data_IF_846370313016
#
_entry.id   IF_846370313016
#
_cell.length_a   1.000
_cell.length_b   1.000
_cell.length_c   1.000
_cell.angle_alpha   90.00
_cell.angle_beta   90.00
_cell.angle_gamma   90.00
#
_symmetry.space_group_name_H-M   'P 1'
#
loop_
_entity.id
_entity.type
_entity.pdbx_description
1 polymer ?
#
# COMPACT_ATOMS: atom_id res chain seq x y z
N UNK A 1 -21.46 11.73 4.30
CA UNK A 1 -20.07 11.70 3.46
C UNK A 1 -19.96 13.42 3.24
N UNK A 2 -20.25 13.73 1.96
CA UNK A 2 -19.58 14.71 1.65
C UNK A 2 -20.50 15.94 2.66
N UNK A 3 -21.23 16.12 3.39
CA UNK A 3 -21.87 16.63 4.64
C UNK A 3 -20.97 17.12 6.04
N UNK A 4 -20.57 15.61 6.26
CA UNK A 4 -19.44 15.26 7.10
C UNK A 4 -18.41 16.41 6.95
N UNK A 5 -17.46 15.98 5.94
CA UNK A 5 -16.46 16.25 5.34
C UNK A 5 -16.30 18.30 5.34
N UNK A 6 -17.32 18.36 5.05
CA UNK A 6 -17.97 19.89 5.05
C UNK A 6 -17.73 20.34 6.33
N UNK A 7 -18.63 19.56 7.43
CA UNK A 7 -18.75 19.81 8.72
C UNK A 7 -17.35 19.68 9.59
N UNK A 8 -16.53 19.18 9.44
CA UNK A 8 -14.94 19.02 9.73
C UNK A 8 -14.17 20.13 9.35
N UNK A 9 -14.06 20.38 7.92
CA UNK A 9 -13.65 21.52 7.96
C UNK A 9 -13.94 22.96 7.87
N UNK A 10 -15.16 22.75 8.12
CA UNK A 10 -15.70 24.73 8.86
C UNK A 10 -15.29 24.50 10.12
N UNK A 11 -15.25 23.56 10.82
CA UNK A 11 -14.80 23.45 12.50
C UNK A 11 -13.23 23.96 12.34
N UNK A 12 -12.45 23.29 12.02
CA UNK A 12 -11.01 23.26 11.57
C UNK A 12 -10.54 24.58 10.87
N UNK A 13 -11.53 25.48 10.53
CA UNK A 13 -11.47 26.79 9.95
C UNK A 13 -11.79 27.98 10.56
N UNK A 14 -12.75 27.59 11.29
CA UNK A 14 -13.17 28.65 12.75
C UNK A 14 -12.16 28.14 13.87
N UNK A 15 -11.62 27.10 14.20
CA UNK A 15 -10.81 26.59 15.20
C UNK A 15 -9.40 27.82 14.91
N UNK A 16 -9.00 27.99 13.40
CA UNK A 16 -7.82 28.51 13.00
C UNK A 16 -8.04 29.92 12.73
N UNK A 17 -9.57 30.42 13.61
CA UNK A 17 -9.55 31.86 12.89
C UNK A 17 -10.38 32.19 11.67
N UNK A 18 -11.02 31.63 11.14
CA UNK A 18 -11.44 32.05 9.96
C UNK A 18 -12.82 32.02 9.79
N UNK A 19 -13.69 32.91 9.22
CA UNK A 19 -14.50 33.69 9.28
C UNK A 19 -15.45 32.25 8.05
N UNK A 20 -16.58 31.75 8.56
CA UNK A 20 -17.11 30.59 7.71
C UNK A 20 -17.93 30.60 7.58
N UNK A 21 -19.07 31.52 6.20
CA UNK A 21 -20.21 31.77 5.39
C UNK A 21 -20.51 30.46 4.39
N UNK A 22 -21.84 30.23 4.43
CA UNK A 22 -22.38 29.35 3.36
C UNK A 22 -22.25 29.58 2.55
N UNK A 23 -22.63 29.18 1.36
CA UNK A 23 -23.50 29.93 -0.31
C UNK A 23 -23.85 28.98 -1.26
N UNK A 24 -24.88 29.32 -1.65
CA UNK A 24 -25.74 28.21 -2.88
C UNK A 24 -24.57 27.73 -3.93
N UNK A 25 -23.41 28.86 -4.54
CA UNK A 25 -22.22 28.86 -5.16
C UNK A 25 -21.39 27.96 -5.20
N UNK A 26 -21.07 27.74 -4.06
CA UNK A 26 -20.05 27.24 -3.37
C UNK A 26 -20.03 26.56 -1.71
N UNK A 27 -19.21 25.22 -1.87
CA UNK A 27 -19.44 24.42 -1.01
C UNK A 27 -19.08 25.32 0.71
N UNK A 28 -18.56 26.21 0.78
CA UNK A 28 -18.03 26.89 1.62
C UNK A 28 -17.05 27.91 0.95
N UNK A 29 -16.99 29.27 2.28
CA UNK A 29 -16.28 30.75 2.04
C UNK A 29 -15.89 30.89 3.24
N UNK A 30 -14.46 30.70 2.84
CA UNK A 30 -13.25 31.39 4.44
C UNK A 30 -12.92 32.45 3.99
N UNK A 31 -13.02 33.50 5.22
CA UNK A 31 -12.39 34.66 5.35
C UNK A 31 -11.59 34.90 6.59
N UNK A 32 -10.34 35.97 5.92
CA UNK A 32 -9.65 35.63 7.10
C UNK A 32 -8.56 37.03 7.03
N UNK A 33 -8.54 37.68 7.74
CA UNK A 33 -7.34 39.01 7.28
C UNK A 33 -7.89 39.79 5.97
N UNK A 34 -9.36 39.73 5.46
CA UNK A 34 -10.05 40.50 4.86
C UNK A 34 -9.66 39.65 3.06
N UNK A 35 -8.86 38.36 3.42
CA UNK A 35 -8.64 37.89 2.45
C UNK A 35 -9.68 36.87 2.27
N UNK A 36 -10.76 36.73 0.84
CA UNK A 36 -11.48 36.02 0.70
C UNK A 36 -11.08 34.48 0.13
N UNK A 37 -11.71 33.19 0.56
CA UNK A 37 -11.19 31.88 -0.49
C UNK A 37 -12.81 31.25 -0.53
N UNK A 38 -12.93 30.87 -1.30
CA UNK A 38 -13.93 30.18 -2.37
C UNK A 38 -13.70 28.65 -2.28
N UNK A 39 -14.08 27.88 -1.65
CA UNK A 39 -13.86 26.68 -1.16
C UNK A 39 -14.84 25.54 -1.78
N UNK A 40 -14.71 24.94 -2.93
CA UNK A 40 -15.65 23.93 -3.65
C UNK A 40 -14.81 22.13 -3.60
N UNK A 41 -15.46 21.42 -2.59
CA UNK A 41 -15.28 20.21 -2.80
C UNK A 41 -15.91 19.40 -3.44
N UNK A 42 -14.84 18.08 -4.01
CA UNK A 42 -15.40 17.39 -5.46
C UNK A 42 -14.65 15.78 -5.18
N UNK A 43 -15.92 14.76 -5.38
CA UNK A 43 -15.67 13.36 -5.26
C UNK A 43 -14.94 12.92 -6.46
N UNK A 44 -15.76 13.67 -7.64
CA UNK A 44 -15.70 13.34 -9.20
C UNK A 44 -15.20 14.45 -9.85
N UNK A 45 -14.27 14.89 -10.08
CA UNK A 45 -13.82 16.13 -10.80
C UNK A 45 -13.36 15.97 -11.78
N UNK A 46 -13.75 16.55 -13.00
CA UNK A 46 -13.84 16.95 -14.51
C UNK A 46 -13.29 18.32 -14.62
N UNK A 47 -12.78 18.63 -15.71
CA UNK A 47 -12.05 19.39 -16.32
C UNK A 47 -12.84 20.27 -16.63
N UNK A 48 -14.12 20.09 -16.81
CA UNK A 48 -15.17 21.54 -17.05
C UNK A 48 -15.95 21.71 -15.88
N UNK A 49 -15.38 21.45 -14.94
CA UNK A 49 -16.08 21.59 -13.49
C UNK A 49 -15.27 22.65 -12.48
N UNK A 50 -13.73 22.50 -13.20
CA UNK A 50 -12.50 23.41 -12.71
C UNK A 50 -12.75 24.41 -13.42
N UNK A 51 -13.02 24.62 -14.30
CA UNK A 51 -13.01 25.87 -15.40
C UNK A 51 -14.29 26.61 -14.93
N UNK A 52 -15.28 25.84 -14.93
CA UNK A 52 -16.43 26.14 -14.33
C UNK A 52 -16.31 27.24 -12.91
N UNK A 53 -15.97 26.12 -11.83
CA UNK A 53 -15.62 27.28 -10.45
C UNK A 53 -14.54 28.08 -10.97
N UNK A 54 -13.40 28.31 -11.45
CA UNK A 54 -12.73 29.65 -12.21
C UNK A 54 -13.24 30.46 -12.40
N UNK A 55 -14.13 30.49 -13.09
CA UNK A 55 -14.83 31.71 -13.69
C UNK A 55 -15.96 31.77 -13.34
N UNK A 56 -16.54 31.30 -11.65
CA UNK A 56 -17.61 31.68 -11.22
C UNK A 56 -16.71 32.64 -9.65
N UNK A 57 -15.50 32.16 -9.68
CA UNK A 57 -14.37 32.97 -8.54
C UNK A 57 -14.11 34.54 -9.26
N UNK A 58 -15.13 35.49 -8.86
CA UNK A 58 -14.90 37.29 -9.46
C UNK A 58 -13.85 37.69 -8.55
N UNK A 59 -13.70 37.28 -7.05
CA UNK A 59 -12.80 38.08 -6.43
C UNK A 59 -12.22 37.20 -4.77
N UNK A 60 -11.32 37.43 -4.93
CA UNK A 60 -10.58 36.35 -3.75
C UNK A 60 -9.76 35.36 -4.78
N UNK A 61 -9.36 34.27 -3.29
CA UNK A 61 -9.15 32.62 -4.14
C UNK A 61 -9.96 31.57 -4.31
N UNK A 62 -9.27 30.97 -5.18
CA UNK A 62 -10.38 29.87 -5.24
C UNK A 62 -9.30 28.59 -4.89
N UNK A 63 -10.00 27.62 -4.11
CA UNK A 63 -9.69 26.48 -3.46
C UNK A 63 -10.54 25.08 -3.69
N UNK A 64 -9.88 24.39 -4.45
CA UNK A 64 -10.34 22.97 -5.14
C UNK A 64 -10.23 21.67 -4.01
N UNK A 65 -10.47 20.88 -3.36
CA UNK A 65 -10.58 20.33 -2.50
C UNK A 65 -10.99 19.06 -3.05
N UNK A 66 -10.13 18.05 -3.43
CA UNK A 66 -10.27 16.67 -3.80
C UNK A 66 -10.68 15.93 -3.00
N UNK A 67 -11.26 14.61 -2.69
CA UNK A 67 -12.04 14.06 -1.86
C UNK A 67 -11.87 12.82 -2.56
N UNK A 68 -11.82 12.59 -4.20
CA UNK A 68 -11.84 11.57 -4.78
C UNK A 68 -10.25 11.44 -5.31
N UNK A 69 -9.70 10.30 -6.26
CA UNK A 69 -8.64 10.22 -6.94
C UNK A 69 -8.83 11.41 -8.30
N UNK A 70 -7.14 11.82 -8.40
CA UNK A 70 -7.51 12.45 -10.04
C UNK A 70 -5.73 12.50 -10.50
N UNK A 71 -5.56 12.13 -11.58
CA UNK A 71 -4.98 11.98 -12.49
C UNK A 71 -3.85 13.39 -12.34
N UNK A 72 -2.26 13.26 -12.36
CA UNK A 72 -1.47 14.60 -12.23
C UNK A 72 -1.77 15.05 -13.30
N UNK A 73 -2.07 14.95 -14.60
CA UNK A 73 -2.43 16.13 -15.55
C UNK A 73 -3.52 16.90 -15.10
N UNK A 74 -4.85 15.96 -14.18
CA UNK A 74 -5.78 16.94 -14.00
C UNK A 74 -5.24 17.84 -12.78
N UNK A 75 -3.93 18.04 -11.85
CA UNK A 75 -3.59 18.69 -11.08
C UNK A 75 -2.95 19.54 -11.93
N UNK A 76 -2.13 19.45 -13.01
CA UNK A 76 -1.36 20.07 -13.80
C UNK A 76 -2.13 21.59 -14.28
N UNK A 77 -3.24 20.89 -14.86
CA UNK A 77 -4.26 21.91 -15.40
C UNK A 77 -5.21 22.95 -14.47
N UNK A 78 -5.36 22.21 -13.24
CA UNK A 78 -5.72 22.96 -12.35
C UNK A 78 -4.98 23.96 -11.94
N UNK A 79 -3.61 23.72 -11.51
CA UNK A 79 -2.29 25.02 -11.14
C UNK A 79 -2.67 26.19 -12.30
N UNK A 80 -2.44 25.77 -13.97
CA UNK A 80 -2.17 26.25 -14.58
C UNK A 80 -3.18 27.73 -14.55
N UNK A 81 -4.57 27.10 -14.36
CA UNK A 81 -5.62 27.89 -14.25
C UNK A 81 -5.69 28.91 -13.14
N UNK A 82 -5.01 28.25 -12.24
CA UNK A 82 -4.50 30.08 -11.31
C UNK A 82 -5.43 29.51 -10.03
N UNK A 83 -6.03 28.08 -9.62
CA UNK A 83 -6.81 27.44 -8.62
C UNK A 83 -5.39 27.01 -7.57
N UNK A 84 -5.85 27.05 -6.21
CA UNK A 84 -5.16 25.80 -5.04
C UNK A 84 -6.05 24.92 -5.34
N UNK A 85 -5.31 23.11 -5.28
CA UNK A 85 -5.87 22.51 -5.44
C UNK A 85 -5.23 21.66 -3.87
N UNK A 86 -6.23 21.49 -3.26
CA UNK A 86 -5.89 20.51 -2.07
C UNK A 86 -5.84 18.87 -2.32
N UNK A 87 -5.25 18.03 -2.70
CA UNK A 87 -4.93 16.26 -3.12
C UNK A 87 -6.18 16.05 -1.53
N UNK A 88 -6.61 14.94 -1.14
CA UNK A 88 -6.42 13.85 -0.30
C UNK A 88 -5.18 14.02 1.01
N UNK A 89 -4.09 13.92 0.11
CA UNK A 89 -2.64 14.10 1.34
C UNK A 89 -2.62 15.54 1.54
N UNK A 90 -2.88 16.42 0.71
CA UNK A 90 -2.66 18.04 1.27
C UNK A 90 -3.97 18.05 2.55
N UNK A 91 -4.81 18.04 2.44
CA UNK A 91 -5.97 17.97 3.45
C UNK A 91 -5.73 17.25 4.60
N UNK A 92 -5.04 16.16 4.68
CA UNK A 92 -4.90 15.30 5.64
C UNK A 92 -3.73 15.73 6.49
N UNK A 93 -2.94 16.11 6.14
CA UNK A 93 -1.56 17.08 6.51
C UNK A 93 -2.16 18.57 6.80
N UNK A 94 -3.19 19.50 5.91
CA UNK A 94 -3.70 20.45 6.74
C UNK A 94 -4.39 20.71 7.83
N UNK A 95 -5.09 19.17 8.08
CA UNK A 95 -5.78 18.62 9.18
C UNK A 95 -4.91 18.39 10.33
N UNK A 96 -3.88 17.50 9.97
CA UNK A 96 -3.19 17.14 11.15
C UNK A 96 -2.61 18.37 11.89
N UNK A 97 -1.87 18.90 11.21
CA UNK A 97 -1.50 20.62 11.64
C UNK A 97 -1.90 21.70 12.59
N UNK A 98 -3.50 21.48 11.72
CA UNK A 98 -4.60 22.19 12.72
C UNK A 98 -4.79 21.50 14.32
N UNK A 99 -5.00 20.57 13.69
CA UNK A 99 -5.11 19.58 15.62
C UNK A 99 -4.09 19.88 16.45
N UNK A 100 -2.86 19.45 15.94
CA UNK A 100 -1.54 19.86 16.88
C UNK A 100 -1.57 20.93 17.65
N UNK A 101 -1.94 21.81 16.28
CA UNK A 101 -1.91 23.30 16.71
C UNK A 101 -2.79 23.87 17.98
N UNK A 102 -4.11 23.05 17.55
CA UNK A 102 -5.42 23.36 18.70
C UNK A 102 -5.08 22.28 20.27
N UNK A 103 -3.88 21.51 20.53
CA UNK A 103 -3.39 20.71 21.12
C UNK A 103 -2.05 21.63 21.70
N UNK A 104 -1.52 22.46 21.31
CA UNK A 104 -0.24 23.34 21.73
C UNK A 104 -0.85 24.44 21.63
N UNK A 105 -2.15 24.78 21.52
CA UNK A 105 -2.81 26.52 21.89
C UNK A 105 -2.20 27.57 21.17
N UNK A 106 -1.62 27.34 19.94
CA UNK A 106 -1.31 27.98 19.25
C UNK A 106 -2.02 28.28 17.80
N UNK A 107 -3.49 27.45 17.66
CA UNK A 107 -4.22 27.61 16.10
C UNK A 107 -4.51 28.96 15.47
N UNK A 108 -4.48 30.00 16.28
CA UNK A 108 -4.44 31.35 15.67
C UNK A 108 -3.65 31.95 14.62
N UNK A 109 -2.59 31.49 15.17
CA UNK A 109 -1.15 31.87 14.28
C UNK A 109 -0.42 30.73 13.22
N UNK A 110 -1.78 30.14 13.12
CA UNK A 110 -1.97 28.87 11.51
C UNK A 110 -2.46 29.61 10.68
N UNK A 111 -1.25 29.06 9.32
CA UNK A 111 -2.26 29.90 8.45
C UNK A 111 -2.49 28.66 7.21
N UNK A 112 -3.61 27.99 7.22
CA UNK A 112 -3.68 27.06 6.51
C UNK A 112 -4.00 27.15 5.14
N UNK A 113 -4.37 28.55 4.88
CA UNK A 113 -4.43 28.29 3.10
C UNK A 113 -2.49 28.98 1.92
N UNK A 114 -1.83 29.13 3.18
CA UNK A 114 -0.22 29.60 2.85
C UNK A 114 0.11 28.35 1.66
N UNK A 115 0.28 29.40 0.24
CA UNK A 115 0.86 28.39 -0.85
C UNK A 115 2.43 28.67 -0.85
N UNK A 116 3.39 27.72 0.31
CA UNK A 116 5.05 27.04 -0.06
C UNK A 116 4.89 26.04 0.38
N UNK A 117 4.31 25.39 -0.58
CA UNK A 117 5.10 23.78 -0.92
C UNK A 117 5.17 23.69 -2.48
N UNK A 118 5.47 24.42 -3.24
CA UNK A 118 5.64 23.77 -4.54
C UNK A 118 7.53 23.25 -4.29
N UNK A 119 7.19 21.79 -4.53
CA UNK A 119 8.42 21.38 -4.69
C UNK A 119 9.75 21.47 -4.98
N UNK A 120 10.58 22.26 -4.40
CA UNK A 120 11.65 22.42 -4.66
C UNK A 120 12.46 20.71 -5.34
N UNK A 121 12.95 20.46 -6.59
CA UNK A 121 13.63 18.82 -6.73
C UNK A 121 14.53 19.18 -5.69
N UNK A 122 14.98 17.64 -5.28
CA UNK A 122 16.13 17.09 -3.88
C UNK A 122 17.22 17.48 -4.65
N UNK A 123 18.06 18.30 -4.70
CA UNK A 123 19.50 18.28 -4.31
C UNK A 123 19.90 19.28 -3.68
N UNK A 124 20.92 18.94 -2.80
CA UNK A 124 22.00 19.76 -1.58
C UNK A 124 21.15 20.70 -0.78
N UNK A 125 20.94 20.18 0.77
CA UNK A 125 21.05 20.93 1.96
C UNK A 125 20.40 20.12 2.96
N UNK A 126 20.46 18.48 2.55
CA UNK A 126 19.95 18.48 4.16
C UNK A 126 21.08 17.54 4.87
N UNK A 127 22.47 17.31 4.44
CA UNK A 127 23.54 17.29 4.80
C UNK A 127 24.34 18.68 5.46
N UNK A 128 23.57 20.27 5.30
CA UNK A 128 24.13 21.39 6.05
C UNK A 128 23.61 21.69 7.39
N UNK A 129 22.52 20.90 7.39
CA UNK A 129 21.13 21.28 8.44
C UNK A 129 21.58 20.00 9.50
N UNK A 130 22.13 19.04 9.26
CA UNK A 130 22.19 17.76 10.08
C UNK A 130 23.62 18.32 10.88
N UNK A 131 24.50 18.45 9.91
CA UNK A 131 26.10 18.84 10.90
C UNK A 131 25.71 20.34 11.66
N UNK A 132 24.69 20.69 10.99
CA UNK A 132 24.47 22.33 12.16
C UNK A 132 23.90 22.19 13.55
N UNK A 133 22.99 20.65 13.29
CA UNK A 133 22.32 20.55 14.44
C UNK A 133 23.10 19.74 15.15
N UNK A 134 24.02 18.76 14.65
CA UNK A 134 25.36 17.91 15.12
C UNK A 134 26.42 19.15 16.48
N UNK A 135 26.83 19.67 15.30
CA UNK A 135 26.94 21.18 16.08
C UNK A 135 26.30 21.85 17.61
N UNK A 136 25.52 21.87 16.96
CA UNK A 136 24.48 22.29 18.52
C UNK A 136 24.24 21.53 19.72
N UNK A 137 24.57 19.83 19.63
CA UNK A 137 24.53 18.72 20.48
C UNK A 137 26.26 19.04 21.02
N UNK A 138 27.38 18.90 20.24
CA UNK A 138 28.35 18.30 20.74
C UNK A 138 29.54 20.27 20.67
N UNK A 139 28.86 21.25 21.99
CA UNK A 139 29.78 21.97 21.96
C UNK A 139 31.06 22.20 21.96
N UNK A 140 31.87 22.02 20.69
CA UNK A 140 33.40 22.61 20.78
C UNK A 140 33.12 24.00 19.65
N UNK A 141 33.05 25.10 20.60
CA UNK A 141 33.39 26.68 19.77
C UNK A 141 34.98 26.46 19.73
N UNK A 142 35.12 26.88 17.81
CA UNK A 142 36.31 27.65 17.94
C UNK A 142 36.50 28.46 16.29
N UNK A 143 36.60 29.63 15.91
CA UNK A 143 36.16 30.06 14.88
C UNK A 143 37.68 30.16 14.21
N UNK A 144 37.71 30.53 12.91
CA UNK A 144 38.72 29.79 11.71
C UNK A 144 39.87 30.73 11.90
N UNK A 145 40.71 30.79 12.13
CA UNK A 145 41.97 30.77 11.35
C UNK A 145 43.43 29.83 11.31
N UNK A 146 44.37 29.55 9.87
CA UNK A 146 45.50 29.71 10.08
C UNK A 146 46.10 28.18 9.31
N UNK A 147 46.36 28.00 7.90
CA UNK A 147 47.45 27.27 7.66
C UNK A 147 48.05 25.58 7.38
N UNK A 148 47.32 25.77 6.10
CA UNK A 148 48.52 24.79 5.27
C UNK A 148 50.36 23.71 5.86
N UNK A 149 50.04 22.43 5.32
CA UNK A 149 51.64 21.92 5.52
C UNK A 149 52.13 21.33 6.93
N UNK A 150 51.83 19.33 6.56
CA UNK A 150 53.35 19.17 6.47
C UNK A 150 53.13 17.82 6.34
N UNK A 151 53.67 16.97 5.93
CA UNK A 151 54.22 14.95 6.32
C UNK A 151 52.99 14.19 5.87
N UNK A 152 52.67 13.17 5.38
CA UNK A 152 53.70 12.84 4.55
C UNK A 152 54.66 12.02 5.68
N UNK A 153 54.06 10.65 5.85
CA UNK A 153 54.82 9.43 6.32
C UNK A 153 54.18 8.29 6.72
N UNK A 154 53.29 7.36 6.14
CA UNK A 154 53.50 6.07 6.85
C UNK A 154 52.43 5.29 6.43
N UNK A 155 52.51 4.61 5.46
CA UNK A 155 52.58 3.25 4.47
C UNK A 155 53.24 2.09 5.59
N UNK A 156 52.25 1.40 6.19
CA UNK A 156 52.72 0.19 6.04
C UNK A 156 51.27 -0.99 6.88
N UNK A 157 50.97 -1.90 6.61
CA UNK A 157 49.87 -3.31 6.88
C UNK A 157 48.74 -2.96 7.18
N UNK A 158 48.22 -3.37 6.14
CA UNK A 158 46.50 -3.68 5.65
C UNK A 158 46.24 -4.98 5.98
N UNK A 159 45.77 -6.14 6.36
CA UNK A 159 45.47 -7.83 6.09
C UNK A 159 44.03 -7.63 5.35
N UNK A 160 44.33 -9.20 4.51
CA UNK A 160 43.53 -9.01 3.39
C UNK A 160 41.94 -9.13 3.29
N UNK A 161 41.55 -8.26 2.87
CA UNK A 161 40.02 -8.57 2.46
C UNK A 161 39.75 -9.82 1.84
N UNK A 162 38.68 -10.45 1.92
CA UNK A 162 37.41 -12.18 1.69
C UNK A 162 37.03 -11.60 0.79
N UNK A 163 36.97 -12.20 -0.27
CA UNK A 163 36.72 -12.05 -2.14
C UNK A 163 35.08 -11.80 -1.57
N UNK A 164 34.42 -11.14 -2.32
CA UNK A 164 32.95 -11.08 -3.34
C UNK A 164 32.95 -11.85 -3.88
N UNK A 165 31.92 -12.73 -3.69
CA UNK A 165 31.35 -13.68 -4.31
C UNK A 165 30.20 -13.21 -4.82
N UNK A 166 29.93 -13.69 -6.14
CA UNK A 166 29.60 -13.33 -7.23
C UNK A 166 27.68 -12.46 -6.93
N UNK A 167 27.32 -11.53 -7.70
CA UNK A 167 26.18 -11.07 -8.41
C UNK A 167 25.28 -12.05 -8.49
N UNK A 168 24.18 -12.49 -7.15
CA UNK A 168 22.90 -13.04 -7.82
C UNK A 168 22.30 -11.37 -8.05
N UNK A 169 21.79 -12.12 -9.59
CA UNK A 169 20.88 -10.77 -10.65
C UNK A 169 19.10 -10.47 -9.96
N UNK A 170 19.15 -9.42 -9.56
CA UNK A 170 17.62 -9.31 -9.53
C UNK A 170 16.73 -9.94 -10.40
N UNK A 171 16.02 -10.79 -9.38
CA UNK A 171 15.09 -11.33 -10.05
C UNK A 171 13.84 -10.60 -11.21
N UNK A 172 13.90 -11.20 -11.95
CA UNK A 172 13.18 -10.97 -13.44
C UNK A 172 12.15 -10.75 -13.72
N UNK A 173 10.99 -9.55 -13.83
CA UNK A 173 9.39 -9.64 -13.38
C UNK A 173 9.14 -10.57 -14.86
N UNK A 174 8.90 -11.65 -14.24
CA UNK A 174 7.88 -12.37 -15.48
C UNK A 174 6.17 -12.15 -15.35
N UNK A 175 5.97 -11.34 -16.21
CA UNK A 175 4.53 -11.35 -16.66
C UNK A 175 4.04 -12.35 -17.77
N UNK A 176 3.22 -13.31 -17.17
CA UNK A 176 3.15 -14.58 -18.39
C UNK A 176 1.24 -13.96 -18.74
N UNK A 177 1.88 -13.51 -20.20
CA UNK A 177 0.17 -12.57 -20.86
C UNK A 177 -0.06 -13.33 -22.19
N UNK A 178 -0.87 -14.98 -22.02
CA UNK A 178 -1.30 -15.49 -22.93
C UNK A 178 -1.66 -14.79 -24.49
N UNK A 179 -0.77 -14.92 -25.60
CA UNK A 179 -0.97 -14.55 -26.86
C UNK A 179 -2.44 -14.55 -27.38
N UNK A 180 -3.05 -14.06 -27.43
CA UNK A 180 -4.60 -14.25 -28.61
C UNK A 180 -3.81 -13.84 -30.00
N UNK A 181 -3.96 -15.40 -30.89
CA UNK A 181 -3.97 -14.73 -31.91
C UNK A 181 -5.08 -14.01 -33.02
N UNK A 182 -5.02 -12.83 -33.34
CA UNK A 182 -5.90 -12.17 -34.32
C UNK A 182 -5.46 -12.59 -35.75
N UNK A 183 -5.84 -13.20 -36.85
CA UNK A 183 -5.96 -14.03 -38.16
C UNK A 183 -5.55 -12.17 -38.58
N UNK A 184 -4.53 -12.22 -39.40
CA UNK A 184 -4.36 -11.25 -40.49
C UNK A 184 -5.18 -12.09 -42.22
N UNK A 185 -6.27 -10.96 -42.16
CA UNK A 185 -6.22 -10.69 -43.74
C UNK A 185 -5.82 -10.13 -44.52
N UNK A 186 -5.20 -10.97 -45.54
CA UNK A 186 -4.61 -10.54 -46.90
C UNK A 186 -5.19 -10.33 -48.03
N UNK A 187 -5.38 -9.14 -48.47
CA UNK A 187 -6.13 -8.67 -49.44
C UNK A 187 -5.64 -9.11 -50.55
N UNK A 188 -6.38 -10.06 -51.56
CA UNK A 188 -5.73 -10.28 -52.91
C UNK A 188 -6.01 -8.79 -53.35
N UNK A 189 -5.13 -8.80 -54.74
CA UNK A 189 -5.69 -8.02 -56.23
C UNK A 189 -6.22 -8.06 -57.57
N UNK A 190 -7.21 -7.65 -57.40
CA UNK A 190 -7.49 -7.57 -58.77
C UNK A 190 -7.16 -7.63 -59.89
N UNK A 191 -7.16 -8.65 -61.05
CA UNK A 191 -7.21 -8.30 -62.62
C UNK A 191 -8.16 -9.01 -63.45
N UNK A 192 -8.80 -8.10 -63.88
CA UNK A 192 -9.65 -8.19 -65.14
C UNK A 192 -9.03 -8.53 -66.25
N UNK A 193 -9.67 -9.84 -66.75
CA UNK A 193 -9.95 -9.74 -68.71
C UNK A 193 -10.96 -10.30 -69.02
N UNK A 194 -11.40 -10.52 -70.05
CA UNK A 194 -13.17 -10.72 -70.82
C UNK A 194 -12.86 -11.31 -71.63
N UNK A 195 -13.81 -12.31 -71.93
CA UNK A 195 -14.56 -12.75 -72.91
C UNK A 195 -15.04 -14.17 -73.13
N UNK A 196 -16.33 -14.74 -73.20
CA UNK A 196 -17.02 -15.50 -74.59
C UNK A 196 -16.29 -16.78 -75.32
N UNK A 197 -17.00 -17.68 -75.11
CA UNK A 197 -18.58 -18.38 -75.07
C UNK A 197 -18.64 -19.21 -76.21
N UNK A 198 -19.36 -20.55 -75.28
CA UNK A 198 -20.06 -21.84 -76.62
C UNK A 198 -20.73 -22.65 -75.60
N UNK A 199 -21.97 -22.58 -76.34
CA UNK A 199 -22.50 -23.89 -76.16
C UNK A 199 -22.90 -25.38 -75.57
N UNK A 200 -23.18 -26.09 -74.27
CA UNK A 200 -24.18 -27.31 -74.58
C UNK A 200 -23.68 -28.77 -74.95
N UNK A 201 -24.23 -29.86 -74.51
CA UNK A 201 -24.63 -29.90 -73.10
C UNK A 201 -24.50 -31.48 -72.55
N UNK A 202 -25.02 -31.59 -71.32
CA UNK A 202 -24.99 -33.59 -70.62
C UNK A 202 -23.96 -34.02 -70.70
N UNK A 203 -23.41 -34.91 -69.57
CA UNK A 203 -23.31 -36.43 -69.24
C UNK A 203 -23.44 -36.25 -68.14
N UNK A 204 -23.94 -36.96 -67.16
CA UNK A 204 -24.29 -37.54 -66.00
C UNK A 204 -23.33 -37.78 -65.63
N UNK A 205 -22.15 -37.47 -64.28
CA UNK A 205 -21.39 -38.59 -63.77
C UNK A 205 -21.31 -38.68 -61.95
N UNK A 206 -22.12 -40.15 -61.91
CA UNK A 206 -22.09 -40.44 -60.35
C UNK A 206 -20.25 -40.02 -59.48
N UNK A 207 -20.74 -38.65 -58.62
CA UNK A 207 -19.54 -38.73 -58.17
C UNK A 207 -19.05 -39.39 -57.01
N UNK A 208 -18.66 -39.89 -56.19
CA UNK A 208 -18.59 -40.81 -54.92
C UNK A 208 -18.56 -39.74 -53.97
N UNK A 209 -19.23 -39.70 -52.85
CA UNK A 209 -19.52 -39.19 -51.42
C UNK A 209 -17.92 -39.12 -50.80
N UNK A 210 -16.99 -38.41 -51.21
CA UNK A 210 -16.26 -38.77 -49.83
C UNK A 210 -16.52 -37.89 -49.11
N UNK A 211 -16.19 -38.30 -47.75
CA UNK A 211 -17.00 -37.91 -46.33
C UNK A 211 -15.97 -36.32 -46.46
N UNK A 212 -16.96 -35.18 -45.95
CA UNK A 212 -15.77 -34.02 -45.11
C UNK A 212 -15.14 -34.60 -44.18
N UNK A 213 -14.01 -34.10 -44.15
CA UNK A 213 -13.13 -33.80 -42.93
C UNK A 213 -14.11 -33.81 -41.75
N UNK A 214 -14.59 -34.25 -40.50
CA UNK A 214 -15.27 -33.60 -39.87
C UNK A 214 -14.45 -32.85 -38.91
N UNK A 215 -14.31 -31.82 -38.64
CA UNK A 215 -13.77 -31.29 -37.70
C UNK A 215 -13.31 -31.40 -36.65
N UNK A 216 -11.85 -31.73 -36.52
CA UNK A 216 -11.57 -31.96 -35.23
C UNK A 216 -11.80 -30.89 -34.71
N UNK A 217 -12.74 -31.69 -33.43
CA UNK A 217 -13.09 -30.92 -32.04
C UNK A 217 -11.38 -30.96 -31.39
N UNK A 218 -11.14 -29.74 -31.18
CA UNK A 218 -9.38 -29.50 -31.12
C UNK A 218 -9.77 -30.09 -29.36
N UNK A 219 -9.81 -30.69 -28.86
CA UNK A 219 -9.44 -30.98 -27.96
C UNK A 219 -8.41 -29.88 -26.92
N UNK A 220 -8.99 -29.27 -25.93
CA UNK A 220 -8.12 -27.95 -25.01
C UNK A 220 -6.75 -28.74 -24.85
N UNK A 221 -6.06 -28.36 -25.18
CA UNK A 221 -4.58 -27.96 -24.69
C UNK A 221 -4.71 -28.51 -23.62
N UNK A 222 -4.14 -29.54 -22.70
CA UNK A 222 -3.97 -29.60 -21.83
C UNK A 222 -2.75 -29.31 -20.79
N UNK A 223 -2.74 -27.76 -20.27
CA UNK A 223 -2.18 -26.92 -19.58
C UNK A 223 -2.30 -27.31 -18.94
N UNK A 224 -0.64 -28.14 -18.35
CA UNK A 224 -0.31 -28.39 -17.25
C UNK A 224 0.06 -27.50 -16.20
N UNK A 225 0.02 -28.04 -14.89
CA UNK A 225 -0.04 -26.95 -13.83
C UNK A 225 1.43 -26.88 -13.58
N UNK A 226 1.41 -25.53 -12.68
CA UNK A 226 3.46 -25.02 -12.75
C UNK A 226 3.40 -25.19 -11.58
N UNK A 227 4.75 -25.89 -11.07
CA UNK A 227 5.22 -26.09 -9.64
C UNK A 227 6.40 -24.68 -9.80
N UNK A 228 5.64 -24.02 -8.50
CA UNK A 228 6.86 -23.01 -8.21
C UNK A 228 7.40 -23.32 -6.64
N UNK A 229 8.77 -23.05 -6.50
CA UNK A 229 9.62 -23.00 -5.50
C UNK A 229 9.20 -22.19 -4.28
N UNK A 230 7.92 -22.00 -4.08
CA UNK A 230 7.66 -20.98 -2.78
C UNK A 230 6.92 -21.68 -1.59
N UNK A 231 7.30 -21.15 -0.65
CA UNK A 231 6.43 -21.36 0.83
C UNK A 231 5.26 -21.12 1.07
N UNK A 232 4.34 -21.81 0.76
CA UNK A 232 2.88 -21.70 0.65
C UNK A 232 2.29 -23.15 1.06
N UNK A 233 0.86 -22.14 1.57
CA UNK A 233 -0.20 -23.63 1.66
C UNK A 233 -0.47 -23.93 -0.20
N UNK A 234 -0.97 -25.34 -0.08
CA UNK A 234 -1.79 -25.30 -1.43
C UNK A 234 -3.06 -24.51 -2.25
N UNK A 235 -3.54 -24.15 -3.21
CA UNK A 235 -4.04 -23.73 -3.91
C UNK A 235 -5.54 -24.82 -4.20
N UNK A 236 -6.44 -24.76 -3.40
CA UNK A 236 -7.62 -26.08 -2.85
C UNK A 236 -8.48 -25.64 -3.44
N UNK A 237 -9.07 -24.25 -3.68
CA UNK A 237 -10.19 -23.43 -4.40
C UNK A 237 -9.48 -22.91 -6.35
N UNK A 238 -10.69 -23.59 -6.56
CA UNK A 238 -10.36 -23.33 -8.29
C UNK A 238 -11.44 -21.83 -8.77
N UNK A 239 -11.01 -21.73 -9.73
CA UNK A 239 -11.46 -20.64 -10.13
C UNK A 239 -12.88 -19.81 -10.33
N UNK A 240 -13.48 -21.35 -10.55
CA UNK A 240 -15.01 -21.33 -10.62
C UNK A 240 -15.29 -21.23 -8.97
N UNK A 241 -15.00 -21.82 -8.12
CA UNK A 241 -15.09 -22.50 -6.79
C UNK A 241 -14.80 -20.31 -5.87
N UNK A 242 -14.44 -19.86 -6.50
CA UNK A 242 -13.68 -18.56 -6.43
C UNK A 242 -14.85 -17.45 -6.63
N UNK A 243 -15.36 -17.55 -7.74
CA UNK A 243 -16.46 -17.27 -8.53
C UNK A 243 -18.12 -17.15 -7.61
N UNK A 244 -17.88 -18.78 -7.30
CA UNK A 244 -19.04 -18.83 -6.35
C UNK A 244 -18.97 -18.72 -4.96
N UNK A 245 -18.10 -18.92 -4.56
CA UNK A 245 -17.72 -17.92 -3.19
C UNK A 245 -17.81 -16.64 -2.96
N UNK A 246 -17.74 -15.85 -4.28
CA UNK A 246 -17.35 -14.29 -4.44
C UNK A 246 -19.15 -13.97 -4.49
N UNK A 247 -19.66 -14.21 -5.40
CA UNK A 247 -21.10 -14.15 -5.84
C UNK A 247 -22.16 -13.65 -4.58
N UNK A 248 -22.24 -14.00 -3.79
CA UNK A 248 -22.94 -12.95 -2.75
C UNK A 248 -22.86 -11.98 -1.94
N UNK A 249 -21.41 -11.29 -2.58
CA UNK A 249 -20.21 -10.39 -2.05
C UNK A 249 -20.36 -9.42 -2.94
N UNK A 250 -19.93 -9.20 -4.28
CA UNK A 250 -20.10 -9.04 -5.51
C UNK A 250 -20.95 -9.14 -6.64
N UNK A 251 -21.47 -7.52 -7.46
CA UNK A 251 -22.32 -8.02 -8.30
C UNK A 251 -21.40 -7.91 -9.65
N UNK A 252 -21.59 -8.97 -10.51
CA UNK A 252 -21.69 -8.70 -12.01
C UNK A 252 -19.66 -9.15 -11.98
N UNK A 253 -19.46 -10.16 -11.72
CA UNK A 253 -18.21 -11.01 -11.73
C UNK A 253 -17.30 -11.16 -13.00
N UNK A 254 -16.15 -10.24 -13.48
CA UNK A 254 -15.73 -10.19 -14.68
C UNK A 254 -14.16 -10.90 -14.71
N UNK A 255 -13.53 -10.70 -13.66
CA UNK A 255 -11.88 -10.61 -13.32
C UNK A 255 -11.83 -11.43 -12.57
N UNK A 256 -10.77 -12.61 -12.09
CA UNK A 256 -9.92 -13.01 -10.95
C UNK A 256 -8.76 -13.44 -10.97
N UNK A 257 -7.83 -12.76 -10.05
CA UNK A 257 -6.65 -13.10 -10.64
C UNK A 257 -5.88 -13.74 -9.25
N UNK A 258 -5.19 -15.00 -9.11
CA UNK A 258 -4.48 -15.80 -8.04
C UNK A 258 -3.01 -14.91 -7.57
N UNK A 259 -3.29 -14.37 -6.36
CA UNK A 259 -2.11 -13.81 -5.58
C UNK A 259 -1.56 -14.41 -4.94
N UNK A 260 0.18 -14.37 -4.35
CA UNK A 260 0.42 -15.15 -3.45
C UNK A 260 0.98 -13.99 -2.54
N UNK A 261 0.61 -13.51 -1.42
CA UNK A 261 0.14 -12.77 -0.54
C UNK A 261 1.43 -13.35 0.51
N UNK A 262 2.67 -12.32 0.76
CA UNK A 262 3.66 -12.60 2.00
C UNK A 262 3.05 -12.11 3.25
N UNK A 263 3.29 -13.50 3.97
CA UNK A 263 2.88 -13.19 5.60
C UNK A 263 4.15 -13.38 6.23
N UNK A 264 4.46 -12.97 7.64
CA UNK A 264 5.40 -13.06 8.57
C UNK A 264 4.18 -14.24 9.17
N UNK A 265 4.53 -15.34 9.31
CA UNK A 265 3.69 -16.56 10.35
C UNK A 265 4.69 -16.40 11.28
N UNK A 266 4.00 -16.22 12.82
CA UNK A 266 5.08 -16.09 13.84
C UNK A 266 4.34 -17.04 15.44
N UNK A 267 5.40 -17.51 15.90
CA UNK A 267 5.03 -18.21 17.23
C UNK A 267 5.82 -17.47 18.06
N UNK A 268 5.56 -17.51 19.44
CA UNK A 268 5.99 -17.32 20.92
C UNK A 268 5.63 -17.98 21.86
N UNK A 269 6.77 -18.22 22.73
CA UNK A 269 6.49 -18.87 24.32
C UNK A 269 7.91 -17.77 24.98
N UNK A 270 7.11 -17.11 26.18
CA UNK A 270 8.12 -16.83 27.77
C UNK A 270 7.38 -17.64 28.46
N UNK A 271 8.46 -17.52 29.21
CA UNK A 271 7.97 -18.00 30.60
C UNK A 271 9.44 -16.91 31.90
N UNK A 272 8.95 -16.40 32.41
CA UNK A 272 9.83 -14.94 32.99
C UNK A 272 9.11 -14.97 34.57
N UNK A 273 9.99 -15.47 35.31
CA UNK A 273 10.59 -15.17 37.14
C UNK A 273 10.59 -13.94 37.21
N UNK A 274 10.41 -12.88 37.77
CA UNK A 274 11.11 -11.83 38.00
C UNK A 274 11.15 -11.95 39.69
N UNK A 275 12.02 -11.44 40.59
CA UNK A 275 12.25 -11.38 41.83
C UNK A 275 12.52 -9.85 42.27
N UNK A 276 11.35 -9.73 43.37
CA UNK A 276 11.22 -8.17 43.79
C UNK A 276 10.56 -8.26 45.12
N UNK A 277 12.36 -7.92 46.18
CA UNK A 277 12.32 -8.03 47.46
C UNK A 277 11.93 -9.73 48.16
N UNK A 278 10.33 -9.81 48.68
CA UNK A 278 9.98 -11.37 49.08
C UNK A 278 9.18 -11.47 48.28
N UNK A 279 8.85 -10.77 46.88
CA UNK A 279 7.74 -10.87 45.97
C UNK A 279 8.52 -11.86 44.62
N UNK A 280 7.76 -12.96 44.18
CA UNK A 280 8.49 -13.24 42.95
C UNK A 280 6.77 -12.90 41.71
N UNK A 281 7.52 -12.34 40.89
CA UNK A 281 6.27 -12.01 39.91
C UNK A 281 6.90 -12.76 38.51
N UNK A 282 5.76 -14.11 38.00
CA UNK A 282 5.79 -14.88 36.90
C UNK A 282 4.84 -14.07 35.46
N UNK A 283 5.82 -13.97 34.64
CA UNK A 283 5.84 -13.73 33.09
C UNK A 283 5.77 -14.39 32.35
N UNK A 284 4.36 -15.11 32.12
CA UNK A 284 4.31 -16.19 31.22
C UNK A 284 3.03 -16.44 30.30
N UNK A 285 3.39 -16.51 29.06
CA UNK A 285 2.21 -16.78 27.89
C UNK A 285 3.02 -17.52 26.84
N UNK A 286 2.24 -17.67 25.87
CA UNK A 286 2.64 -18.24 24.39
C UNK A 286 1.57 -17.66 23.34
N UNK A 287 1.87 -17.62 22.17
CA UNK A 287 0.76 -17.37 21.16
C UNK A 287 1.39 -17.61 19.72
N UNK A 288 0.13 -17.37 18.63
CA UNK A 288 1.22 -17.16 17.26
C UNK A 288 0.18 -16.89 16.02
N UNK A 289 0.13 -15.99 15.53
CA UNK A 289 -0.40 -15.55 14.39
C UNK A 289 0.31 -15.19 13.00
N UNK A 290 -0.29 -14.39 11.88
CA UNK A 290 0.43 -13.80 10.93
C UNK A 290 0.20 -12.57 11.25
N UNK A 291 0.95 -11.56 10.00
CA UNK A 291 1.38 -10.06 10.15
C UNK A 291 1.37 -10.18 8.35
N UNK A 292 0.48 -9.59 7.84
CA UNK A 292 0.46 -9.28 6.58
C UNK A 292 1.99 -8.50 6.25
N UNK A 293 2.73 -8.84 5.52
CA UNK A 293 4.35 -8.21 4.97
C UNK A 293 4.05 -7.33 4.57
N UNK A 294 2.91 -7.12 3.91
CA UNK A 294 2.86 -5.47 2.85
C UNK A 294 2.15 -4.27 3.35
N UNK A 295 1.35 -4.72 4.42
CA UNK A 295 0.91 -3.47 5.18
C UNK A 295 0.78 -3.56 6.69
N UNK A 296 1.00 -4.78 7.55
CA UNK A 296 1.85 -4.71 9.10
C UNK A 296 0.00 -5.27 9.27
N UNK A 297 -1.06 -5.39 8.90
CA UNK A 297 -1.88 -5.58 9.75
C UNK A 297 -1.81 -7.05 9.84
N UNK A 298 -2.36 -7.49 11.69
CA UNK A 298 -2.52 -8.77 12.29
C UNK A 298 -3.36 -9.37 11.26
N UNK A 299 -3.70 -10.77 10.81
CA UNK A 299 -4.84 -11.54 10.21
C UNK A 299 -4.44 -12.97 11.43
N UNK A 300 -6.12 -12.99 11.49
CA UNK A 300 -6.11 -14.23 12.19
C UNK A 300 -6.92 -15.58 10.88
N UNK A 301 -6.01 -16.09 10.78
CA UNK A 301 -5.85 -16.98 9.95
C UNK A 301 -5.53 -18.59 10.31
N UNK A 302 -6.00 -19.69 9.68
CA UNK A 302 -5.67 -20.93 9.91
C UNK A 302 -5.07 -21.84 8.66
N UNK A 303 -3.50 -21.34 8.71
CA UNK A 303 -2.76 -21.79 7.28
C UNK A 303 -2.97 -23.63 7.74
N UNK A 304 -2.98 -24.24 6.76
CA UNK A 304 -2.53 -25.76 6.84
C UNK A 304 -1.82 -26.11 6.04
N UNK A 305 -0.81 -27.30 6.27
CA UNK A 305 0.16 -27.98 4.95
C UNK A 305 1.03 -26.90 4.50
N UNK A 306 1.76 -26.01 4.76
CA UNK A 306 2.17 -24.74 3.96
C UNK A 306 3.47 -25.94 3.67
N UNK A 307 3.78 -26.03 2.54
CA UNK A 307 4.82 -26.73 2.02
C UNK A 307 5.66 -25.59 1.17
N UNK A 308 7.38 -26.18 0.86
CA UNK A 308 8.15 -25.11 0.10
C UNK A 308 7.88 -25.28 -1.21
N UNK A 309 6.93 -25.82 -1.78
CA UNK A 309 6.74 -25.51 -3.13
C UNK A 309 5.45 -25.42 -3.43
N UNK A 310 4.53 -25.10 -4.59
CA UNK A 310 3.27 -25.10 -4.65
C UNK A 310 2.68 -25.39 -5.81
N UNK A 311 1.71 -25.87 -6.19
CA UNK A 311 1.03 -26.09 -7.59
C UNK A 311 0.45 -25.19 -7.56
N UNK A 312 0.63 -24.36 -8.73
CA UNK A 312 -0.24 -23.45 -9.28
C UNK A 312 -0.95 -23.76 -10.39
N UNK A 313 -2.46 -23.49 -10.83
CA UNK A 313 -3.58 -23.66 -11.92
C UNK A 313 -3.24 -22.81 -12.68
N UNK A 314 -3.18 -23.38 -14.12
CA UNK A 314 -2.74 -22.47 -15.11
C UNK A 314 -3.70 -21.16 -15.05
N UNK A 315 -3.64 -20.60 -14.51
CA UNK A 315 -4.07 -19.32 -14.41
C UNK A 315 -3.64 -17.88 -13.85
N UNK A 316 -4.17 -16.86 -14.97
CA UNK A 316 -3.25 -15.39 -14.19
C UNK A 316 -3.08 -14.99 -13.14
N UNK A 317 -1.72 -15.17 -12.58
CA UNK A 317 -1.16 -15.48 -10.86
C UNK A 317 -0.20 -13.91 -10.79
N UNK A 318 -0.43 -13.70 -9.58
CA UNK A 318 0.99 -12.35 -9.25
C UNK A 318 1.16 -12.81 -8.03
N UNK A 319 2.85 -12.97 -7.58
CA UNK A 319 3.46 -12.82 -6.27
C UNK A 319 4.13 -11.65 -6.00
N UNK A 320 3.54 -11.15 -5.09
CA UNK A 320 3.92 -10.00 -4.32
C UNK A 320 5.35 -10.01 -3.48
N UNK A 321 5.63 -9.18 -3.54
CA UNK A 321 7.10 -8.83 -2.85
C UNK A 321 6.85 -8.36 -1.26
N UNK A 322 7.44 -8.42 0.13
CA UNK A 322 7.57 -8.47 1.31
C UNK A 322 7.43 -6.96 0.81
N UNK A 323 6.50 -6.03 1.67
CA UNK A 323 7.35 -4.75 2.06
C UNK A 323 8.32 -4.54 3.46
N UNK A 324 8.20 -5.17 4.46
CA UNK A 324 8.68 -5.31 5.64
C UNK A 324 9.77 -6.23 5.29
N UNK A 325 10.92 -5.92 6.17
CA UNK A 325 11.72 -7.51 6.22
C UNK A 325 11.78 -8.30 7.72
N UNK A 326 12.02 -9.25 7.50
CA UNK A 326 12.43 -10.43 8.74
C UNK A 326 12.69 -9.51 9.85
N UNK A 327 14.12 -9.40 9.72
CA UNK A 327 14.30 -8.42 10.86
C UNK A 327 13.24 -6.98 11.47
N UNK A 328 12.49 -6.22 10.68
CA UNK A 328 11.97 -5.50 10.98
C UNK A 328 10.56 -5.73 11.86
N UNK A 329 10.06 -6.74 10.89
CA UNK A 329 9.10 -7.84 11.77
C UNK A 329 9.04 -8.61 12.85
N UNK A 330 10.33 -8.87 13.13
CA UNK A 330 10.86 -9.74 14.60
C UNK A 330 10.83 -8.55 16.12
N UNK A 331 11.34 -7.24 14.73
CA UNK A 331 11.45 -6.02 16.44
C UNK A 331 10.32 -5.92 16.17
N UNK A 332 9.09 -5.80 15.82
CA UNK A 332 7.72 -4.52 15.66
C UNK A 332 7.15 -5.91 16.75
N UNK A 333 7.28 -7.13 16.18
CA UNK A 333 6.92 -8.27 16.87
C UNK A 333 7.07 -8.53 18.92
N UNK A 334 8.48 -8.26 18.78
CA UNK A 334 9.33 -8.32 20.24
C UNK A 334 8.67 -7.12 20.84
N UNK A 335 8.54 -6.00 20.30
CA UNK A 335 7.98 -4.78 21.04
C UNK A 335 6.31 -4.66 21.28
N UNK A 336 5.73 -5.57 20.50
CA UNK A 336 4.40 -5.71 20.83
C UNK A 336 4.53 -6.85 21.74
N UNK A 337 5.09 -7.89 22.30
CA UNK A 337 5.05 -8.75 22.94
C UNK A 337 5.54 -8.44 24.01
N UNK A 338 6.72 -7.58 24.45
CA UNK A 338 6.92 -7.14 25.56
C UNK A 338 5.66 -6.00 26.07
N UNK A 339 5.47 -4.91 25.48
CA UNK A 339 4.32 -4.63 25.56
C UNK A 339 3.30 -4.90 26.42
N UNK A 340 3.00 -6.18 25.48
CA UNK A 340 1.52 -6.78 26.50
C UNK A 340 1.77 -7.54 27.25
N UNK A 341 2.89 -8.18 28.12
CA UNK A 341 3.12 -9.19 28.72
C UNK A 341 3.76 -8.34 30.16
N UNK A 342 4.02 -6.23 29.85
CA UNK A 342 4.04 -5.46 30.79
C UNK A 342 3.41 -5.12 32.07
N UNK A 343 4.09 -5.72 33.45
CA UNK A 343 2.85 -5.75 34.47
C UNK A 343 3.07 -4.39 34.95
N UNK A 344 2.34 -3.68 35.44
CA UNK A 344 2.02 -2.06 36.30
C UNK A 344 2.40 -2.95 37.88
N UNK A 345 2.49 -3.07 39.13
CA UNK A 345 2.22 -3.73 40.14
C UNK A 345 2.87 -2.32 41.31
N UNK A 346 2.03 -2.48 42.10
CA UNK A 346 1.89 -1.45 43.43
C UNK A 346 2.42 -2.40 44.60
N UNK A 347 3.33 -1.61 45.12
CA UNK A 347 3.83 -2.36 46.44
C UNK A 347 3.42 -1.58 47.86
N UNK A 348 2.99 -1.91 48.33
CA UNK A 348 2.70 -1.26 49.75
C UNK A 348 3.28 -1.65 50.52
N UNK A 349 4.37 -0.74 51.86
CA UNK A 349 5.10 -1.08 52.35
C UNK A 349 4.60 -0.17 53.82
N UNK A 350 5.06 -0.79 54.70
CA UNK A 350 4.29 0.27 56.44
C UNK A 350 5.72 0.34 57.14
N UNK A 351 6.06 1.77 57.72
CA UNK A 351 6.97 2.19 58.22
C UNK A 351 6.50 2.88 59.51
N UNK A 352 6.09 2.34 60.41
CA UNK A 352 5.89 2.76 61.98
C UNK A 352 4.39 3.22 61.20
N UNK A 353 3.89 4.27 61.72
CA UNK A 353 2.61 5.07 61.01
C UNK A 353 2.12 5.25 59.18
N UNK A 354 3.02 5.18 59.02
CA UNK A 354 3.31 5.70 57.65
C UNK A 354 3.10 4.46 56.73
N UNK A 355 2.54 4.61 55.47
CA UNK A 355 2.03 3.35 54.55
C UNK A 355 2.86 4.39 53.25
N UNK A 356 3.90 3.72 52.61
CA UNK A 356 4.85 4.25 51.52
C UNK A 356 4.26 2.97 49.97
N UNK A 357 3.45 3.60 49.03
CA UNK A 357 3.44 3.05 47.96
C UNK A 357 4.30 3.09 47.14
N UNK A 358 4.87 2.26 46.50
CA UNK A 358 5.60 2.20 45.67
C UNK A 358 5.06 1.41 43.96
N UNK A 359 5.05 2.29 42.99
CA UNK A 359 4.75 1.75 41.73
C UNK A 359 5.60 1.06 41.33
N UNK A 360 6.27 0.14 40.79
CA UNK A 360 7.19 -1.06 39.87
C UNK A 360 6.33 -1.47 38.36
N UNK A 361 6.96 -1.07 37.50
CA UNK A 361 7.41 -1.93 36.40
C UNK A 361 7.78 -3.25 35.78
N UNK A 362 7.09 -4.25 35.63
CA UNK A 362 7.60 -5.28 35.31
C UNK A 362 7.72 -5.74 33.74
N UNK A 363 9.06 -6.27 32.77
CA UNK A 363 8.62 -6.04 31.68
C UNK A 363 9.78 -7.73 31.73
N UNK A 364 9.29 -8.58 30.35
CA UNK A 364 10.02 -9.63 29.91
C UNK A 364 11.37 -8.40 29.27
N UNK A 365 11.92 -9.35 29.23
CA UNK A 365 13.31 -9.10 28.26
C UNK A 365 13.40 -9.31 26.84
N UNK A 366 13.68 -9.17 26.06
CA UNK A 366 13.69 -9.52 24.27
C UNK A 366 14.41 -11.06 24.06
N UNK A 367 15.71 -11.65 25.62
CA UNK A 367 16.37 -12.68 25.25
C UNK A 367 15.69 -13.60 26.16
N UNK A 368 14.12 -12.96 27.02
CA UNK A 368 13.23 -13.90 27.56
C UNK A 368 12.34 -15.17 26.76
N UNK A 369 11.91 -14.00 25.22
CA UNK A 369 11.04 -14.39 24.82
C UNK A 369 11.53 -15.52 23.63
N UNK A 370 11.13 -16.42 23.23
CA UNK A 370 11.21 -17.26 22.09
C UNK A 370 10.19 -17.26 21.16
N UNK A 371 10.70 -16.71 20.32
CA UNK A 371 10.20 -15.84 19.19
C UNK A 371 10.43 -16.60 17.44
N UNK A 372 9.75 -17.29 17.38
CA UNK A 372 9.74 -17.62 15.98
C UNK A 372 9.24 -17.01 14.99
N UNK A 373 9.76 -16.46 13.28
CA UNK A 373 9.37 -15.97 12.31
C UNK A 373 9.41 -16.38 11.47
N UNK A 374 8.37 -16.58 10.04
CA UNK A 374 9.01 -17.30 9.14
C UNK A 374 8.16 -16.32 8.08
N UNK A 375 8.68 -16.17 6.55
CA UNK A 375 8.37 -15.91 5.55
C UNK A 375 6.79 -16.97 4.98
N UNK A 376 5.66 -16.90 4.69
CA UNK A 376 4.91 -17.82 4.06
C UNK A 376 3.80 -16.52 2.99
N UNK A 377 4.01 -17.32 1.99
CA UNK A 377 2.96 -17.01 0.96
C UNK A 377 1.72 -17.59 0.76
N UNK A 378 0.65 -16.31 1.18
CA UNK A 378 -0.46 -17.14 1.36
C UNK A 378 -1.63 -16.63 -0.25
N UNK A 379 -2.02 -17.97 -0.92
CA UNK A 379 -2.76 -17.48 -2.16
C UNK A 379 -4.05 -17.27 -1.54
N UNK A 380 -4.17 -15.89 -2.29
CA UNK A 380 -5.25 -15.10 -2.46
C UNK A 380 -6.03 -14.94 -3.57
N UNK A 381 -7.08 -15.70 -4.00
CA UNK A 381 -8.34 -14.97 -4.87
C UNK A 381 -8.79 -13.86 -5.19
N UNK A 382 -8.21 -12.58 -5.42
CA UNK A 382 -8.72 -11.19 -6.14
C UNK A 382 -10.05 -11.31 -7.16
N UNK A 383 -11.10 -11.45 -6.73
CA UNK A 383 -12.38 -11.57 -7.98
C UNK A 383 -12.88 -10.33 -7.97
N UNK A 384 -12.77 -9.54 -9.27
CA UNK A 384 -13.34 -7.91 -9.36
C UNK A 384 -14.65 -8.40 -9.72
N UNK A 385 -15.62 -7.47 -9.16
CA UNK A 385 -17.01 -7.30 -9.64
C UNK A 385 -17.50 -5.68 -10.52
N UNK A 386 -18.38 -5.23 -10.83
CA UNK A 386 -18.07 -3.84 -10.98
C UNK A 386 -18.27 -3.25 -10.71
N UNK A 387 -18.23 -2.74 -9.01
CA UNK A 387 -17.57 -1.96 -8.58
C UNK A 387 -16.49 -2.14 -7.47
N UNK A 388 -17.18 -3.51 -6.58
CA UNK A 388 -15.89 -3.81 -5.97
C UNK A 388 -15.11 -5.09 -6.13
N UNK A 389 -13.97 -5.31 -5.33
CA UNK A 389 -13.21 -6.66 -5.39
C UNK A 389 -13.84 -7.15 -4.23
N UNK A 390 -13.37 -9.07 -3.90
CA UNK A 390 -13.21 -9.44 -2.97
C UNK A 390 -12.19 -10.45 -2.75
N UNK A 391 -11.86 -10.49 -1.76
CA UNK A 391 -10.40 -11.49 -1.48
C UNK A 391 -11.07 -12.89 -0.76
N UNK A 392 -10.22 -14.15 -1.41
CA UNK A 392 -10.60 -15.03 -0.78
C UNK A 392 -9.40 -16.11 -0.56
N UNK A 393 -9.09 -16.31 0.81
CA UNK A 393 -8.06 -17.58 0.46
C UNK A 393 -8.46 -18.65 -0.18
N UNK A 394 -7.31 -18.41 -1.00
CA UNK A 394 -7.21 -19.88 -2.20
C UNK A 394 -6.89 -21.77 -1.18
N UNK A 395 -6.35 -21.30 0.26
CA UNK A 395 -6.28 -23.03 0.74
C UNK A 395 -7.19 -23.05 1.36
N UNK A 396 -8.04 -22.07 2.14
CA UNK A 396 -9.41 -22.36 3.15
C UNK A 396 -10.94 -22.49 2.55
N UNK A 397 -10.90 -20.94 1.31
CA UNK A 397 -11.99 -20.78 1.06
C UNK A 397 -12.21 -19.44 1.97
N UNK A 398 -11.87 -19.21 3.07
CA UNK A 398 -12.19 -17.96 3.71
C UNK A 398 -12.23 -16.44 2.76
N UNK A 399 -13.02 -15.54 2.84
CA UNK A 399 -13.18 -14.19 2.91
C UNK A 399 -12.33 -13.56 3.59
N UNK A 400 -11.44 -12.83 3.08
CA UNK A 400 -10.58 -11.99 4.21
C UNK A 400 -11.56 -10.77 4.42
N UNK A 401 -10.90 -10.70 5.59
CA UNK A 401 -11.72 -9.15 6.00
C UNK A 401 -11.13 -8.08 5.72
N UNK A 402 -9.93 -7.78 6.32
CA UNK A 402 -9.14 -6.83 5.56
C UNK A 402 -8.53 -7.19 4.00
N UNK A 403 -8.04 -5.86 3.42
CA UNK A 403 -7.36 -5.87 2.30
C UNK A 403 -5.97 -6.81 2.47
N UNK A 404 -5.56 -7.15 1.94
CA UNK A 404 -4.23 -7.91 1.52
C UNK A 404 -3.46 -6.97 1.28
N UNK A 405 -3.72 -5.72 0.19
CA UNK A 405 -2.78 -5.50 -0.57
C UNK A 405 -3.40 -4.02 -0.17
N UNK A 406 -2.24 -2.53 -0.30
CA UNK A 406 -2.21 -1.99 -0.37
C UNK A 406 -3.02 -1.06 -1.66
N UNK A 407 -2.82 -1.49 -2.48
CA UNK A 407 -3.28 -1.23 -4.06
C UNK A 407 -4.63 -0.79 -4.22
N UNK A 408 -4.72 0.60 -4.18
CA UNK A 408 -5.97 1.47 -4.14
C UNK A 408 -6.89 1.06 -5.28
N UNK A 409 -7.58 0.08 -4.97
CA UNK A 409 -8.40 -0.43 -6.44
C UNK A 409 -9.85 0.40 -6.25
N UNK A 410 -9.62 1.62 -7.51
CA UNK A 410 -10.69 2.30 -7.55
C UNK A 410 -12.46 1.77 -7.75
N UNK A 411 -12.91 1.95 -6.67
CA UNK A 411 -14.52 1.56 -6.92
C UNK A 411 -15.13 2.54 -7.53
#
# INVERSE_FOLDING_TARGET
MKQELVRILRDIFISTGYDMSESFRFDLIAEKDGSKTHIKLSYDPDLEDIRNFKSQVTEGQGLYILAGEVTDSFLINARDIGLTVWTRDDMAVRIGRAILADMEGTTKDLQLLDVLCTKKPASSSVDEVAKEAINAIFGTGSSPHVEEKALEESLASRPPRPSLIQNEKPMEVQYYRPRASTPSVELAPEGSYVSEAFDEPEEEHEEEFIPEPIPVVEKPVSQEPIVMSLHSPPVNISLDQAYSLAAPHIRGANAAILKFVPFWMYSYSLNVEQRYRSKIIDISGDGSGYINALNGNQEEMSLQNIQKTVVVPNVEYDVKMPATTEDEATKELLDGIIEEYTRDLRFDDTKGDAIISEHKRFKPAASDINLNVELVYVPVWEVKGQRNSVEINASSGEVLRNPVDDDVEFV
#
